data_IF_087340762899
#
_entry.id   IF_087340762899
#
_cell.length_a   1.000
_cell.length_b   1.000
_cell.length_c   1.000
_cell.angle_alpha   90.00
_cell.angle_beta   90.00
_cell.angle_gamma   90.00
#
_symmetry.space_group_name_H-M   'P 1'
#
loop_
_entity.id
_entity.type
_entity.pdbx_description
1 polymer ?
#
# COMPACT_ATOMS: atom_id res chain seq x y z
N UNK A 1 -8.97 59.13 -9.03
CA UNK A 1 -9.73 58.27 -10.47
C UNK A 1 -8.21 57.63 -10.70
N UNK A 2 -8.37 56.24 -10.92
CA UNK A 2 -7.78 55.43 -11.85
C UNK A 2 -5.98 55.64 -12.33
N UNK A 3 -5.34 54.70 -11.76
CA UNK A 3 -4.96 53.48 -11.89
C UNK A 3 -3.61 53.87 -13.12
N UNK A 4 -2.56 53.14 -12.26
CA UNK A 4 -1.21 52.18 -13.06
C UNK A 4 -0.89 51.64 -11.97
N UNK A 5 -1.41 50.38 -11.21
CA UNK A 5 -0.90 49.20 -11.82
C UNK A 5 0.69 48.82 -12.63
N UNK A 6 1.25 48.43 -11.96
CA UNK A 6 2.48 47.57 -12.31
C UNK A 6 3.36 46.87 -11.30
N UNK A 7 3.39 45.65 -11.30
CA UNK A 7 4.28 44.62 -10.25
C UNK A 7 3.86 44.45 -9.20
N UNK A 8 3.10 43.49 -8.81
CA UNK A 8 4.00 41.92 -7.73
C UNK A 8 3.16 41.00 -8.65
N UNK A 9 4.02 39.99 -9.62
CA UNK A 9 4.28 39.07 -10.05
C UNK A 9 4.75 38.34 -9.14
N UNK A 10 4.01 37.79 -8.19
CA UNK A 10 4.78 36.80 -7.48
C UNK A 10 3.84 35.61 -6.91
N UNK A 11 3.91 34.31 -8.11
CA UNK A 11 3.82 33.37 -7.43
C UNK A 11 2.11 33.22 -6.76
N UNK A 12 1.28 32.44 -8.01
CA UNK A 12 0.35 31.13 -7.37
C UNK A 12 0.63 30.33 -7.92
N UNK A 13 1.45 30.09 -6.71
CA UNK A 13 2.08 28.53 -6.13
C UNK A 13 0.40 28.14 -5.60
N UNK A 14 -0.02 27.61 -6.43
CA UNK A 14 -1.33 26.15 -6.01
C UNK A 14 -0.75 25.35 -5.01
N UNK A 15 -0.69 25.70 -3.85
CA UNK A 15 -0.43 24.78 -2.82
C UNK A 15 -1.87 23.85 -3.07
N UNK A 16 -1.51 22.70 -3.97
CA UNK A 16 -2.23 21.61 -3.65
C UNK A 16 -2.32 21.01 -2.39
N UNK A 17 -2.94 22.01 -1.15
CA UNK A 17 -3.05 21.08 0.05
C UNK A 17 -4.02 19.97 -0.75
N UNK A 18 -2.95 18.54 -0.47
CA UNK A 18 -3.48 17.41 -0.32
C UNK A 18 -4.69 17.15 0.64
N UNK A 19 -5.57 17.23 0.65
CA UNK A 19 -6.55 16.64 1.79
C UNK A 19 -5.93 15.60 1.99
N UNK A 20 -5.12 15.54 3.43
CA UNK A 20 -4.40 14.57 4.17
C UNK A 20 -5.88 14.34 5.21
N UNK A 21 -6.75 13.44 4.52
CA UNK A 21 -7.71 12.95 5.30
C UNK A 21 -7.19 12.72 6.91
N UNK A 22 -7.43 13.13 7.83
CA UNK A 22 -7.00 13.21 9.37
C UNK A 22 -7.65 12.04 10.04
N UNK A 23 -7.22 11.20 8.87
CA UNK A 23 -7.32 9.54 9.42
C UNK A 23 -6.33 8.88 10.25
N UNK A 24 -6.68 8.65 11.60
CA UNK A 24 -5.64 7.76 11.90
C UNK A 24 -5.08 7.04 11.59
N UNK A 25 -3.61 6.40 11.18
CA UNK A 25 -3.36 5.39 10.68
C UNK A 25 -3.61 3.71 11.10
N UNK A 26 -4.30 3.14 10.52
CA UNK A 26 -5.07 2.04 10.73
C UNK A 26 -5.09 0.54 9.83
N UNK A 27 -4.39 -0.02 10.63
CA UNK A 27 -4.15 -1.42 9.07
C UNK A 27 -5.51 -1.78 8.49
N UNK A 28 -5.07 -2.74 7.46
CA UNK A 28 -6.43 -3.37 7.06
C UNK A 28 -7.32 -4.14 7.66
N UNK A 29 -6.68 -4.62 8.77
CA UNK A 29 -7.83 -5.04 9.88
C UNK A 29 -7.95 -4.32 11.35
N UNK A 30 -8.96 -4.86 12.01
CA UNK A 30 -9.21 -4.42 13.24
C UNK A 30 -8.44 -4.41 14.09
N UNK A 31 -7.41 -3.99 14.66
CA UNK A 31 -6.95 -4.20 15.90
C UNK A 31 -6.65 -4.85 17.46
N UNK A 32 -8.58 -5.02 17.92
CA UNK A 32 -9.27 -5.80 18.59
C UNK A 32 -9.20 -7.10 18.03
N UNK A 33 -8.84 -7.75 16.92
CA UNK A 33 -9.03 -8.70 16.43
C UNK A 33 -7.32 -9.59 16.28
N UNK A 34 -6.53 -8.58 16.61
CA UNK A 34 -4.82 -9.19 16.55
C UNK A 34 -4.59 -10.26 17.51
N UNK A 35 -4.34 -11.36 16.74
CA UNK A 35 -3.73 -12.71 17.74
C UNK A 35 -2.69 -12.94 17.58
N UNK A 36 -1.57 -12.71 16.95
CA UNK A 36 -0.65 -12.83 16.56
C UNK A 36 0.68 -11.88 17.12
N UNK A 37 2.04 -12.06 17.60
CA UNK A 37 2.66 -11.10 17.71
C UNK A 37 3.05 -10.34 16.37
N UNK A 38 2.77 -10.67 15.33
CA UNK A 38 3.33 -9.43 14.21
C UNK A 38 1.30 -8.26 14.36
N UNK A 39 0.81 -8.92 14.30
CA UNK A 39 -0.61 -8.22 14.49
C UNK A 39 -0.66 -7.23 15.47
N UNK A 40 -0.26 -7.78 16.91
CA UNK A 40 -0.02 -6.95 18.06
C UNK A 40 1.36 -5.42 17.65
N UNK A 41 2.37 -5.74 17.07
CA UNK A 41 3.59 -5.14 16.90
C UNK A 41 2.82 -3.79 15.82
N UNK A 42 2.09 -4.25 14.83
CA UNK A 42 1.77 -3.20 13.61
C UNK A 42 0.70 -2.47 14.47
N UNK A 43 -0.16 -2.79 14.94
CA UNK A 43 -1.08 -2.13 15.97
C UNK A 43 -1.06 -1.41 17.36
N UNK A 44 0.72 -1.45 17.71
CA UNK A 44 1.22 -0.65 18.76
C UNK A 44 2.48 -0.01 18.43
N UNK A 45 2.59 0.03 17.00
CA UNK A 45 3.39 1.07 16.32
C UNK A 45 2.75 2.64 16.38
N UNK A 46 3.37 3.12 17.01
CA UNK A 46 2.94 4.88 17.51
C UNK A 46 3.22 5.79 16.76
N UNK A 47 3.47 5.34 15.82
CA UNK A 47 4.28 6.03 14.46
C UNK A 47 3.75 6.12 13.40
N UNK A 48 2.57 5.13 13.29
CA UNK A 48 1.68 4.61 12.42
C UNK A 48 2.18 4.13 10.92
N UNK A 49 3.44 4.10 11.00
CA UNK A 49 3.99 3.22 9.24
C UNK A 49 3.73 2.07 9.38
N UNK A 50 3.54 1.21 10.50
CA UNK A 50 3.47 -0.28 9.72
C UNK A 50 2.08 -0.23 9.60
N UNK A 51 1.06 0.46 10.09
CA UNK A 51 0.02 0.75 10.01
C UNK A 51 -0.21 1.01 8.54
N UNK A 52 -0.01 2.05 8.28
CA UNK A 52 -0.31 2.59 6.92
C UNK A 52 0.05 1.65 6.27
N UNK A 53 1.70 0.92 6.07
CA UNK A 53 2.22 0.32 5.18
C UNK A 53 1.12 -1.28 5.18
N UNK A 54 0.87 -2.15 6.28
CA UNK A 54 -0.51 -2.88 5.99
C UNK A 54 -1.44 -2.39 5.19
N UNK A 55 -2.25 -1.47 5.56
CA UNK A 55 -3.30 -0.59 4.67
C UNK A 55 -2.53 -0.77 3.18
N UNK A 56 -1.65 0.05 3.01
CA UNK A 56 -1.42 0.61 1.13
C UNK A 56 -1.09 -0.96 0.57
N UNK A 57 -0.11 -2.17 1.38
CA UNK A 57 -0.31 -3.12 0.90
C UNK A 57 -1.61 -3.78 0.58
N UNK A 58 -2.57 -3.57 1.53
CA UNK A 58 -3.52 -4.14 0.85
C UNK A 58 -4.72 -3.99 -0.09
N UNK A 59 -4.57 -2.36 -0.18
CA UNK A 59 -5.02 -1.47 -0.87
C UNK A 59 -4.52 -1.91 -2.76
N UNK A 60 -3.22 -1.82 -2.64
CA UNK A 60 -2.47 -2.46 -3.73
C UNK A 60 -3.26 -3.76 -4.50
N UNK A 61 -3.08 -4.51 -3.28
CA UNK A 61 -3.80 -6.35 -3.67
C UNK A 61 -5.16 -5.99 -3.85
N UNK A 62 -5.67 -5.82 -3.45
CA UNK A 62 -7.20 -5.12 -4.02
C UNK A 62 -7.68 -4.56 -5.21
N UNK A 63 -6.96 -3.53 -5.80
CA UNK A 63 -6.64 -2.87 -7.09
C UNK A 63 -6.45 -3.97 -8.14
N UNK A 64 -5.61 -5.00 -7.89
CA UNK A 64 -4.70 -5.49 -8.36
C UNK A 64 -5.90 -6.92 -8.74
N UNK A 65 -6.66 -7.76 -7.91
CA UNK A 65 -7.54 -8.27 -7.29
C UNK A 65 -8.71 -7.46 -8.58
N UNK A 66 -8.71 -6.47 -8.07
CA UNK A 66 -10.66 -5.91 -8.69
C UNK A 66 -10.51 -5.59 -10.37
N UNK A 67 -8.92 -5.90 -10.91
CA UNK A 67 -8.69 -5.46 -12.12
C UNK A 67 -10.10 -7.08 -12.92
N UNK A 68 -10.30 -7.58 -12.07
CA UNK A 68 -10.80 -8.84 -12.54
C UNK A 68 -12.32 -8.98 -11.77
N UNK A 69 -12.85 -8.36 -11.70
CA UNK A 69 -14.27 -8.67 -11.98
C UNK A 69 -15.28 -9.58 -12.19
N UNK A 70 -15.12 -10.38 -12.06
CA UNK A 70 -15.35 -12.09 -12.32
C UNK A 70 -17.25 -11.97 -12.97
N UNK A 71 -17.97 -10.41 -12.00
CA UNK A 71 -19.22 -10.50 -11.95
C UNK A 71 -19.76 -10.31 -13.27
N UNK A 72 -18.81 -9.53 -14.13
CA UNK A 72 -18.97 -8.93 -15.32
C UNK A 72 -18.58 -9.31 -16.87
N UNK A 73 -17.74 -10.45 -16.21
CA UNK A 73 -17.49 -11.53 -17.61
C UNK A 73 -17.58 -12.69 -17.91
N UNK A 74 -17.98 -13.53 -19.48
CA UNK A 74 -18.47 -14.20 -19.22
C UNK A 74 -17.72 -15.94 -19.13
N UNK A 75 -18.29 -17.02 -19.11
CA UNK A 75 -17.90 -18.11 -18.13
C UNK A 75 -16.47 -18.55 -18.99
N UNK A 76 -16.43 -18.78 -20.03
CA UNK A 76 -15.09 -18.75 -21.20
C UNK A 76 -14.08 -17.99 -20.53
N UNK A 77 -14.05 -16.72 -20.60
CA UNK A 77 -13.19 -15.37 -19.62
C UNK A 77 -12.76 -15.76 -18.39
N UNK A 78 -14.13 -16.23 -17.91
CA UNK A 78 -13.49 -16.31 -16.12
C UNK A 78 -13.01 -17.60 -15.82
N UNK A 79 -13.20 -18.85 -17.34
CA UNK A 79 -12.18 -19.98 -16.57
C UNK A 79 -11.09 -19.72 -17.02
N UNK A 80 -10.33 -18.85 -18.15
CA UNK A 80 -8.99 -18.80 -18.06
C UNK A 80 -8.33 -17.89 -16.85
N UNK A 81 -9.37 -17.21 -16.36
CA UNK A 81 -8.64 -15.83 -15.51
C UNK A 81 -8.85 -16.79 -14.21
N UNK A 82 -9.30 -17.77 -13.82
CA UNK A 82 -9.07 -18.09 -12.43
C UNK A 82 -7.91 -18.70 -11.73
N UNK A 83 -7.14 -19.63 -12.86
CA UNK A 83 -5.75 -19.93 -12.65
C UNK A 83 -5.05 -18.77 -12.51
N UNK A 84 -4.70 -17.77 -13.09
CA UNK A 84 -4.12 -16.58 -12.46
C UNK A 84 -4.44 -15.94 -10.93
N UNK A 85 -5.81 -15.87 -10.73
CA UNK A 85 -6.32 -15.42 -9.47
C UNK A 85 -5.98 -16.42 -8.57
N UNK A 86 -6.06 -17.40 -8.78
CA UNK A 86 -5.40 -18.66 -7.62
C UNK A 86 -4.32 -18.24 -7.41
N UNK A 87 -3.29 -18.25 -8.34
CA UNK A 87 -1.47 -18.11 -8.33
C UNK A 87 -1.35 -16.67 -7.34
N UNK A 88 -1.63 -15.64 -7.90
CA UNK A 88 -1.84 -14.29 -7.09
C UNK A 88 -2.38 -14.38 -5.43
N UNK A 89 -3.59 -15.23 -5.10
CA UNK A 89 -3.80 -15.49 -3.64
C UNK A 89 -3.03 -16.53 -3.12
N UNK A 90 -2.40 -17.10 -4.01
CA UNK A 90 -1.58 -18.62 -3.15
C UNK A 90 -0.12 -17.40 -3.18
N UNK A 91 0.49 -16.64 -3.69
CA UNK A 91 1.72 -15.66 -3.81
C UNK A 91 1.73 -15.20 -2.74
N UNK A 92 0.07 -14.29 -2.61
CA UNK A 92 -0.45 -13.29 -1.24
C UNK A 92 0.22 -14.02 0.09
N UNK A 93 -0.52 -15.52 -0.13
CA UNK A 93 -0.57 -16.27 1.47
C UNK A 93 0.84 -16.83 1.68
N UNK A 94 1.43 -16.81 0.32
CA UNK A 94 3.23 -17.08 0.96
C UNK A 94 4.05 -16.32 1.60
N UNK A 95 3.54 -15.02 1.21
CA UNK A 95 4.32 -13.85 1.68
C UNK A 95 3.94 -13.35 2.91
N UNK A 96 2.51 -13.85 3.10
CA UNK A 96 1.85 -13.26 4.63
C UNK A 96 2.78 -14.09 5.27
N UNK A 97 3.44 -15.64 5.28
CA UNK A 97 3.61 -16.73 6.02
C UNK A 97 4.97 -16.13 6.51
N UNK A 98 5.84 -15.57 5.16
CA UNK A 98 7.13 -14.93 4.79
C UNK A 98 7.28 -13.63 5.82
N UNK A 99 6.57 -12.61 5.89
CA UNK A 99 6.20 -11.73 6.60
C UNK A 99 6.43 -11.96 8.10
N UNK A 100 5.54 -13.00 8.30
CA UNK A 100 5.08 -13.70 10.03
C UNK A 100 6.44 -13.93 10.18
N UNK A 101 7.34 -14.76 9.54
CA UNK A 101 8.75 -14.84 10.22
C UNK A 101 9.30 -13.87 10.69
N UNK A 102 9.17 -12.37 10.47
CA UNK A 102 9.88 -11.22 11.31
C UNK A 102 9.80 -11.75 12.66
N UNK A 103 8.31 -12.68 13.62
CA UNK A 103 8.08 -12.59 14.80
C UNK A 103 9.44 -13.38 15.36
N UNK A 104 10.15 -13.86 14.43
CA UNK A 104 11.64 -14.88 15.70
C UNK A 104 12.87 -13.65 15.75
N UNK A 105 13.11 -12.14 15.46
CA UNK A 105 13.97 -11.33 15.91
C UNK A 105 13.64 -11.30 17.06
N UNK A 106 15.07 -10.40 17.43
CA UNK A 106 15.36 -10.92 18.50
C UNK A 106 14.96 -9.80 20.23
N UNK A 107 14.28 -8.76 18.99
CA UNK A 107 13.64 -7.30 19.72
C UNK A 107 12.88 -6.65 18.85
N UNK A 108 11.78 -6.36 19.39
CA UNK A 108 10.55 -5.15 18.53
C UNK A 108 11.31 -4.19 17.31
N UNK A 109 12.90 -3.31 17.57
CA UNK A 109 13.22 -3.09 16.80
C UNK A 109 13.38 -3.58 15.12
N UNK A 110 14.16 -4.96 15.59
CA UNK A 110 14.24 -5.72 14.43
C UNK A 110 13.03 -6.47 13.79
N UNK A 111 12.20 -6.71 14.53
CA UNK A 111 10.62 -6.81 13.88
C UNK A 111 10.13 -5.63 12.57
N UNK A 112 10.12 -4.69 13.37
CA UNK A 112 9.98 -3.26 12.67
C UNK A 112 10.86 -3.09 11.43
N UNK A 113 12.00 -3.43 11.77
CA UNK A 113 12.75 -3.18 10.41
C UNK A 113 12.19 -4.21 9.29
N UNK A 114 12.14 -5.23 9.96
CA UNK A 114 12.12 -6.46 8.92
C UNK A 114 10.35 -6.24 8.05
N UNK A 115 9.58 -6.24 9.17
CA UNK A 115 7.73 -5.61 8.49
C UNK A 115 8.33 -4.98 7.89
N UNK A 116 8.52 -3.91 7.66
CA UNK A 116 8.94 -2.69 6.97
C UNK A 116 9.47 -2.84 5.32
N UNK A 117 10.46 -3.27 5.20
CA UNK A 117 11.38 -4.04 4.20
C UNK A 117 10.16 -4.92 3.51
N UNK A 118 9.83 -6.46 4.51
CA UNK A 118 8.61 -7.16 3.89
C UNK A 118 7.58 -6.32 3.05
N UNK A 119 6.85 -5.47 3.53
CA UNK A 119 6.09 -4.52 3.08
C UNK A 119 6.45 -3.82 1.73
N UNK A 120 7.80 -2.98 1.71
CA UNK A 120 8.06 -2.51 0.78
C UNK A 120 7.99 -3.06 -0.23
N UNK A 121 8.90 -4.20 0.28
CA UNK A 121 9.34 -5.29 -0.92
C UNK A 121 8.20 -5.84 -1.35
N UNK A 122 6.95 -6.21 -1.01
CA UNK A 122 5.79 -6.69 -1.82
C UNK A 122 5.19 -5.78 -2.59
N UNK A 123 4.66 -4.46 -1.70
CA UNK A 123 4.32 -3.45 -2.38
C UNK A 123 4.90 -3.38 -3.72
N UNK A 124 6.38 -3.09 -3.98
CA UNK A 124 7.17 -3.16 -5.27
C UNK A 124 6.92 -3.63 -5.96
N UNK A 125 7.28 -5.06 -5.57
CA UNK A 125 6.83 -6.29 -6.61
C UNK A 125 5.51 -6.06 -7.22
N UNK A 126 4.73 -5.93 -6.37
CA UNK A 126 3.37 -5.34 -7.26
C UNK A 126 3.12 -4.19 -8.18
N UNK A 127 3.63 -3.06 -7.87
CA UNK A 127 3.98 -1.60 -8.66
C UNK A 127 5.00 -1.78 -10.04
N UNK A 128 6.17 -3.18 -10.09
CA UNK A 128 6.59 -3.53 -10.78
C UNK A 128 6.11 -4.61 -11.71
N UNK A 129 5.69 -5.22 -10.96
CA UNK A 129 4.77 -6.41 -12.31
C UNK A 129 3.91 -6.16 -12.86
N UNK A 130 3.19 -4.82 -12.34
CA UNK A 130 1.60 -4.20 -12.98
C UNK A 130 1.63 -3.07 -13.00
N UNK A 131 2.64 -2.54 -13.24
CA UNK A 131 3.28 -1.09 -14.20
C UNK A 131 2.20 -0.29 -15.46
N UNK A 132 1.11 -1.32 -15.55
CA UNK A 132 0.66 -0.75 -16.89
C UNK A 132 -0.66 -0.76 -16.58
N UNK A 133 -1.55 0.00 -15.05
CA UNK A 133 -2.62 -0.19 -14.72
C UNK A 133 -2.83 1.19 -14.06
N UNK A 134 -3.45 2.15 -14.89
CA UNK A 134 -3.68 3.35 -14.48
C UNK A 134 -4.41 3.64 -12.87
N UNK A 135 -5.06 2.58 -12.55
CA UNK A 135 -5.69 2.17 -11.33
C UNK A 135 -4.68 2.40 -9.77
N UNK A 136 -3.32 1.99 -10.31
CA UNK A 136 -2.44 2.04 -9.37
C UNK A 136 -1.99 2.91 -9.22
N UNK A 137 -2.62 3.88 -8.43
CA UNK A 137 -2.15 5.37 -7.98
C UNK A 137 -0.68 6.08 -8.76
N UNK A 138 -0.77 7.28 -9.16
CA UNK A 138 0.46 7.33 -9.51
C UNK A 138 1.36 7.97 -7.75
N UNK A 139 0.56 8.22 -7.16
CA UNK A 139 0.74 8.57 -5.74
C UNK A 139 2.28 7.00 -5.03
N UNK A 140 1.10 5.67 -5.18
CA UNK A 140 1.81 4.90 -4.51
C UNK A 140 3.58 4.25 -5.33
N UNK A 141 3.08 4.69 -6.29
CA UNK A 141 4.08 4.58 -7.50
C UNK A 141 5.57 5.33 -7.10
N UNK A 142 4.89 7.14 -7.04
CA UNK A 142 5.96 8.03 -6.48
C UNK A 142 6.25 7.32 -5.10
N UNK A 143 5.44 6.97 -4.30
CA UNK A 143 5.71 6.68 -2.98
C UNK A 143 6.82 5.75 -2.50
N UNK A 144 6.21 4.54 -3.48
CA UNK A 144 6.84 3.51 -2.92
C UNK A 144 8.06 2.59 -4.02
N UNK A 145 8.32 3.50 -5.44
CA UNK A 145 9.03 3.32 -6.72
C UNK A 145 10.80 3.69 -5.97
N UNK A 146 10.73 4.86 -5.45
CA UNK A 146 11.93 5.35 -5.18
C UNK A 146 12.60 5.52 -3.89
N UNK A 147 11.66 4.83 -2.77
CA UNK A 147 12.07 4.69 -1.47
C UNK A 147 13.48 3.69 -1.61
N UNK A 148 14.61 4.10 -0.79
CA UNK A 148 15.84 3.09 -1.03
C UNK A 148 15.48 2.19 0.37
N UNK A 149 16.28 0.83 -0.11
CA UNK A 149 15.81 -0.06 1.65
C UNK A 149 17.26 0.24 2.25
N UNK A 150 17.07 0.65 3.42
CA UNK A 150 18.28 1.21 4.35
C UNK A 150 18.55 -0.53 4.83
#
# INVERSE_FOLDING_TARGET
MKHFIIICLFLNIIYAESIESNVSPKPSFPCIRATTKIEKIICADESGELQNLDSDMNEVFNIIMGKYDLAYMNKNTQNQIKPYLRILKDSQIEWLNLRNKCASKTNDKEIKICLKESYIKRIRSFIAGYSLDDRINISYTRKYLFLKII
#
